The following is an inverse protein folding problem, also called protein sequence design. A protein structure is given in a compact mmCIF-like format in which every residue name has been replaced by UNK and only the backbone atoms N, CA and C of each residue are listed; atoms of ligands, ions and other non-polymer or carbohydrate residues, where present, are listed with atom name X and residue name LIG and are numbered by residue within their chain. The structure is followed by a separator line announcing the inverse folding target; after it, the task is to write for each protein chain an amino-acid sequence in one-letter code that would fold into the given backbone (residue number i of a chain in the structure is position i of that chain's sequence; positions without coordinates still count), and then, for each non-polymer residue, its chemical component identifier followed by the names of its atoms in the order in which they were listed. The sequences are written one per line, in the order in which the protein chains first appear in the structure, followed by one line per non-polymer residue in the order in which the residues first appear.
data_IF_960693175433
#
_entry.id   IF_960693175433
#
_cell.length_a   1.000
_cell.length_b   1.000
_cell.length_c   1.000
_cell.angle_alpha   90.00
_cell.angle_beta   90.00
_cell.angle_gamma   90.00
#
_symmetry.space_group_name_H-M   'P 1'
#
loop_
_entity.id
_entity.type
_entity.pdbx_description
1 polymer ?
#
# COMPACT_ATOMS: atom_id res chain seq x y z
N UNK A 1 6.84 -26.01 12.37
CA UNK A 1 5.46 -26.58 13.54
C UNK A 1 4.54 -27.05 12.67
N UNK A 2 3.93 -28.07 12.44
CA UNK A 2 2.57 -28.49 12.06
C UNK A 2 1.47 -27.31 12.95
N UNK A 3 0.66 -26.93 12.63
CA UNK A 3 -0.42 -25.64 12.82
C UNK A 3 -1.75 -26.87 13.13
N UNK A 4 -1.75 -27.16 14.57
CA UNK A 4 -3.34 -27.55 14.98
C UNK A 4 -4.42 -27.17 14.76
N UNK A 5 -4.76 -27.55 13.98
CA UNK A 5 -6.40 -27.18 13.35
C UNK A 5 -6.82 -25.94 12.88
N UNK A 6 -5.69 -25.44 12.37
CA UNK A 6 -6.44 -23.63 11.48
C UNK A 6 -7.55 -23.07 11.65
N UNK A 7 -7.88 -22.48 11.60
CA UNK A 7 -8.69 -21.72 11.34
C UNK A 7 -8.92 -20.62 10.26
N UNK A 8 -9.61 -20.15 9.66
CA UNK A 8 -9.61 -18.46 9.01
C UNK A 8 -10.32 -17.40 9.82
N UNK A 9 -9.66 -16.66 8.99
CA UNK A 9 -10.32 -15.13 9.33
C UNK A 9 -10.50 -14.32 8.13
N UNK A 10 -11.58 -14.41 7.30
CA UNK A 10 -12.32 -13.29 6.11
C UNK A 10 -13.35 -12.26 6.80
N UNK A 11 -13.63 -11.80 5.30
CA UNK A 11 -14.27 -10.28 6.00
C UNK A 11 -14.39 -9.01 4.77
N UNK A 12 -14.65 -8.28 5.26
CA UNK A 12 -14.70 -6.94 4.24
C UNK A 12 -14.70 -5.63 4.72
N UNK A 13 -14.12 -4.45 4.06
CA UNK A 13 -13.88 -3.60 4.54
C UNK A 13 -15.10 -2.46 3.73
N UNK A 14 -15.65 -1.85 4.48
CA UNK A 14 -17.06 -1.16 3.63
C UNK A 14 -17.15 0.26 3.68
N UNK A 15 -17.06 1.51 3.21
CA UNK A 15 -17.10 3.00 3.54
C UNK A 15 -18.24 3.16 3.76
N UNK A 16 -18.55 3.71 4.65
CA UNK A 16 -19.86 4.26 5.17
C UNK A 16 -19.74 6.21 5.20
N UNK A 17 -20.95 6.21 4.46
CA UNK A 17 -21.23 8.43 4.68
C UNK A 17 -20.61 8.59 2.80
N UNK A 18 -20.59 9.80 2.92
CA UNK A 18 -20.47 10.58 1.29
C UNK A 18 -18.94 10.50 1.35
N UNK A 19 -18.42 10.23 0.49
CA UNK A 19 -17.01 10.14 0.05
C UNK A 19 -16.12 11.31 -0.26
N UNK A 20 -15.31 11.84 0.30
CA UNK A 20 -14.66 12.92 0.37
C UNK A 20 -14.22 13.46 -0.71
N UNK A 21 -14.23 14.47 -1.09
CA UNK A 21 -14.00 14.85 -2.53
C UNK A 21 -12.14 15.28 -2.56
N UNK A 22 -11.79 13.69 -3.08
CA UNK A 22 -10.81 13.68 -2.93
C UNK A 22 -9.65 14.21 -4.41
N UNK A 23 -8.86 15.17 -4.18
CA UNK A 23 -8.77 16.33 -5.08
C UNK A 23 -7.87 15.09 -6.74
N UNK A 24 -8.04 15.23 -7.40
CA UNK A 24 -7.18 15.18 -8.74
C UNK A 24 -5.78 15.33 -8.79
N UNK A 25 -4.58 14.95 -9.46
CA UNK A 25 -3.48 15.92 -9.58
C UNK A 25 -3.34 16.25 -11.36
N UNK A 26 -2.38 16.91 -11.53
CA UNK A 26 -2.36 17.29 -12.62
C UNK A 26 -1.17 16.70 -13.08
N UNK A 27 -1.24 15.83 -14.51
CA UNK A 27 0.34 15.41 -15.17
C UNK A 27 0.76 16.56 -16.30
N UNK A 28 1.95 17.06 -15.77
CA UNK A 28 2.66 18.14 -15.85
C UNK A 28 4.04 17.35 -16.54
N UNK A 29 4.28 16.52 -16.86
CA UNK A 29 5.72 15.61 -16.78
C UNK A 29 5.02 14.60 -17.53
N UNK A 30 6.16 14.55 -18.73
CA UNK A 30 6.30 13.50 -19.48
C UNK A 30 4.50 12.58 -20.09
N UNK A 31 4.19 13.67 -20.49
CA UNK A 31 2.57 13.40 -20.59
C UNK A 31 2.53 12.23 -21.82
N UNK A 32 3.33 12.02 -23.06
CA UNK A 32 3.66 10.63 -23.52
C UNK A 32 3.50 9.36 -23.06
N UNK A 33 4.43 9.36 -21.51
CA UNK A 33 4.12 8.32 -20.67
C UNK A 33 3.20 8.23 -19.88
N UNK A 34 2.69 9.70 -19.52
CA UNK A 34 2.20 9.26 -17.94
C UNK A 34 0.64 9.85 -18.59
N UNK A 35 0.23 9.96 -19.34
CA UNK A 35 -1.23 10.48 -19.86
C UNK A 35 -1.20 10.02 -21.41
N UNK A 36 -1.50 8.81 -21.37
CA UNK A 36 -1.24 8.44 -23.40
C UNK A 36 -2.55 8.46 -23.66
N UNK A 37 -3.41 8.61 -22.51
CA UNK A 37 -5.22 8.85 -23.17
C UNK A 37 -5.41 10.37 -22.89
N UNK A 38 -4.45 10.93 -22.70
CA UNK A 38 -4.81 12.70 -22.43
C UNK A 38 -5.72 13.20 -21.18
N UNK A 39 -5.89 12.67 -20.65
CA UNK A 39 -6.99 12.64 -19.50
C UNK A 39 -6.24 14.19 -18.91
N UNK A 40 -5.44 14.56 -18.76
CA UNK A 40 -4.81 15.87 -18.35
C UNK A 40 -4.21 15.60 -16.43
N UNK A 41 -5.38 15.17 -15.70
CA UNK A 41 -5.34 14.63 -14.48
C UNK A 41 -5.37 13.27 -14.14
N UNK A 42 -4.77 12.91 -12.99
CA UNK A 42 -5.15 11.60 -12.59
C UNK A 42 -5.55 11.06 -11.00
N UNK A 43 -6.12 10.70 -10.77
CA UNK A 43 -6.02 10.05 -9.17
C UNK A 43 -5.00 9.74 -8.65
N UNK A 44 -4.91 9.45 -7.08
CA UNK A 44 -3.40 9.53 -6.25
C UNK A 44 -3.83 7.78 -5.62
N UNK A 45 -4.82 7.03 -5.85
CA UNK A 45 -5.19 5.72 -5.73
C UNK A 45 -5.05 5.49 -3.96
N UNK A 46 -5.25 6.76 -3.31
CA UNK A 46 -5.22 6.62 -2.00
C UNK A 46 -6.47 6.70 -0.99
N UNK A 47 -7.46 6.37 -2.03
CA UNK A 47 -8.89 5.85 -1.75
C UNK A 47 -9.53 5.60 -2.63
N UNK A 48 -9.75 4.24 -2.84
CA UNK A 48 -10.43 3.68 -3.62
C UNK A 48 -11.57 2.77 -3.24
N UNK A 49 -13.08 2.97 -3.96
CA UNK A 49 -14.55 2.78 -3.07
C UNK A 49 -15.31 2.09 -4.67
N UNK A 50 -14.52 0.69 -4.85
CA UNK A 50 -15.92 0.03 -5.45
C UNK A 50 -17.31 0.54 -5.20
N UNK A 51 -18.04 0.17 -6.48
CA UNK A 51 -19.41 0.33 -6.77
C UNK A 51 -20.56 0.10 -5.57
N UNK A 52 -19.88 -0.95 -4.96
CA UNK A 52 -20.47 -1.68 -3.94
C UNK A 52 -20.14 -1.44 -2.01
N UNK A 53 -19.27 -0.24 -2.70
CA UNK A 53 -19.41 0.46 -1.08
C UNK A 53 -17.78 -0.36 -0.58
N UNK A 54 -16.65 -1.28 -0.88
CA UNK A 54 -16.12 -1.87 -0.83
C UNK A 54 -14.75 -1.06 -1.38
N UNK A 55 -13.60 -1.05 0.05
CA UNK A 55 -12.73 -0.01 -0.39
C UNK A 55 -11.27 -0.89 -0.75
N UNK A 56 -10.73 -0.90 -1.34
CA UNK A 56 -9.34 -1.08 -1.54
C UNK A 56 -8.31 -1.15 -0.79
N UNK A 57 -7.24 -1.61 -0.86
CA UNK A 57 -6.00 -1.09 -0.13
C UNK A 57 -5.77 -0.87 1.09
N UNK A 58 -6.60 -1.54 1.95
CA UNK A 58 -6.81 -1.87 3.68
C UNK A 58 -6.02 -2.74 3.59
N UNK A 59 -5.34 -2.53 4.25
CA UNK A 59 -4.42 -3.13 5.31
C UNK A 59 -5.27 -3.97 6.17
N UNK A 60 -4.98 -5.28 6.24
CA UNK A 60 -6.11 -6.14 7.47
C UNK A 60 -5.23 -7.37 8.29
N UNK A 61 -4.50 -7.15 9.74
CA UNK A 61 -3.79 -7.76 10.14
C UNK A 61 -3.67 -8.43 11.36
N UNK A 62 -3.31 -9.52 11.94
CA UNK A 62 -3.58 -9.47 13.23
C UNK A 62 -2.34 -8.94 14.38
N UNK A 63 -2.73 -8.15 15.47
CA UNK A 63 -2.09 -7.57 16.29
C UNK A 63 -0.95 -8.99 17.62
N UNK A 64 -0.08 -8.68 17.55
CA UNK A 64 0.58 -9.60 18.81
C UNK A 64 0.62 -10.74 18.64
N UNK A 65 0.60 -11.10 17.40
CA UNK A 65 0.30 -13.02 16.67
C UNK A 65 1.88 -13.36 17.24
N UNK A 66 2.50 -14.50 17.98
CA UNK A 66 3.91 -14.95 18.71
C UNK A 66 3.68 -16.53 17.85
N UNK A 67 2.88 -16.90 17.47
CA UNK A 67 2.88 -18.73 16.50
C UNK A 67 2.12 -18.65 15.46
N UNK A 68 2.39 -19.05 14.77
CA UNK A 68 1.88 -19.21 13.40
C UNK A 68 2.47 -19.67 12.48
N UNK A 69 1.94 -20.02 11.20
CA UNK A 69 2.02 -20.44 9.97
C UNK A 69 3.83 -19.44 9.89
N UNK A 70 4.52 -20.50 8.99
CA UNK A 70 5.57 -20.08 8.33
C UNK A 70 5.54 -18.55 7.55
N UNK A 71 6.71 -17.67 7.25
CA UNK A 71 6.31 -16.14 6.58
C UNK A 71 6.17 -16.70 5.42
N UNK A 72 5.08 -16.54 4.20
CA UNK A 72 5.01 -17.03 3.15
C UNK A 72 4.67 -15.63 2.10
N UNK A 73 5.36 -15.02 1.49
CA UNK A 73 4.92 -14.05 0.98
C UNK A 73 5.83 -14.90 -0.03
N UNK A 74 5.20 -14.72 -1.51
CA UNK A 74 5.97 -15.49 -2.51
C UNK A 74 6.57 -14.16 -3.54
N UNK A 75 7.70 -14.64 -3.96
CA UNK A 75 8.78 -13.67 -4.75
C UNK A 75 8.01 -12.76 -5.38
N UNK A 76 7.18 -12.90 -6.17
CA UNK A 76 6.45 -12.23 -7.36
C UNK A 76 5.65 -11.08 -6.43
N UNK A 77 5.44 -11.17 -5.11
CA UNK A 77 4.84 -10.80 -4.48
C UNK A 77 5.49 -9.16 -3.95
N UNK A 78 6.80 -9.63 -3.76
CA UNK A 78 7.82 -8.90 -3.42
C UNK A 78 8.56 -7.48 -4.14
N UNK A 79 7.49 -7.36 -5.74
CA UNK A 79 8.49 -6.60 -6.40
C UNK A 79 7.80 -5.29 -7.00
N UNK A 80 8.41 -4.04 -6.95
CA UNK A 80 7.81 -2.91 -7.26
C UNK A 80 7.99 -2.51 -8.52
N UNK A 81 7.29 -2.06 -9.26
CA UNK A 81 7.39 -1.52 -10.57
C UNK A 81 6.39 -0.18 -10.30
N UNK A 82 7.43 1.02 -11.58
CA UNK A 82 7.08 1.80 -12.07
C UNK A 82 6.50 2.14 -13.24
N UNK A 83 5.13 2.01 -13.50
CA UNK A 83 4.60 1.94 -14.65
C UNK A 83 3.54 3.02 -14.83
N UNK A 84 3.39 3.54 -16.08
CA UNK A 84 2.71 4.96 -16.35
C UNK A 84 2.61 5.44 -15.32
N UNK A 85 3.59 5.97 -14.79
CA UNK A 85 4.46 6.86 -13.79
C UNK A 85 3.51 6.98 -12.68
N UNK A 86 3.13 5.77 -11.91
CA UNK A 86 3.18 4.92 -11.10
C UNK A 86 3.64 3.87 -10.02
N UNK A 87 3.95 3.82 -8.93
CA UNK A 87 4.28 2.69 -7.97
C UNK A 87 3.48 1.62 -7.84
N UNK A 88 3.38 0.27 -9.00
CA UNK A 88 2.62 -1.07 -8.45
C UNK A 88 3.22 -2.10 -7.82
N UNK A 89 2.59 -2.46 -7.13
CA UNK A 89 1.61 -2.06 -6.36
C UNK A 89 1.41 -1.05 -5.52
N UNK A 90 0.39 -0.09 -5.48
CA UNK A 90 0.43 1.00 -4.76
C UNK A 90 0.95 0.57 -3.47
N UNK A 91 0.01 -0.44 -2.92
CA UNK A 91 0.29 -1.18 -1.12
C UNK A 91 0.74 -2.39 -1.34
N UNK A 92 2.22 -2.35 -1.24
CA UNK A 92 2.96 -3.59 -0.92
C UNK A 92 3.27 -3.88 0.55
N UNK A 93 3.06 -5.51 0.43
CA UNK A 93 3.24 -6.09 1.85
C UNK A 93 4.65 -7.20 1.64
N UNK A 94 5.57 -6.84 2.61
CA UNK A 94 6.94 -6.96 2.45
C UNK A 94 7.23 -7.93 3.88
N UNK A 95 7.82 -9.20 3.62
CA UNK A 95 8.48 -9.86 5.02
C UNK A 95 9.48 -9.17 5.23
N UNK A 96 9.84 -8.80 6.48
CA UNK A 96 10.85 -8.38 7.28
C UNK A 96 12.28 -9.31 6.73
N UNK A 97 13.17 -8.75 6.53
CA UNK A 97 14.85 -9.33 6.03
C UNK A 97 14.61 -9.79 4.99
N UNK A 98 13.76 -9.88 3.94
CA UNK A 98 13.05 -10.17 2.31
C UNK A 98 14.04 -9.41 1.48
N UNK A 99 14.60 -9.07 0.29
CA UNK A 99 14.60 -8.50 -0.77
C UNK A 99 13.52 -7.91 -1.45
N UNK A 100 13.20 -6.67 -1.65
CA UNK A 100 12.47 -5.63 -2.36
C UNK A 100 13.29 -5.61 -3.86
N UNK A 101 12.16 -6.41 -4.72
CA UNK A 101 13.23 -6.07 -6.04
C UNK A 101 12.02 -4.74 -6.72
N UNK A 102 13.05 -4.46 -7.51
CA UNK A 102 12.62 -2.45 -8.03
C UNK A 102 12.65 -2.48 -9.67
N UNK A 103 11.73 -2.29 -10.41
CA UNK A 103 12.10 -1.22 -11.91
C UNK A 103 11.63 -0.56 -12.02
N UNK A 104 11.38 -0.26 -13.08
CA UNK A 104 10.89 0.82 -13.61
C UNK A 104 10.60 0.15 -15.38
N UNK A 105 9.43 0.29 -15.67
CA UNK A 105 8.89 0.06 -17.01
C UNK A 105 8.46 0.76 -18.23
N UNK A 106 8.72 2.35 -17.04
CA UNK A 106 8.63 3.52 -18.15
C UNK A 106 9.64 4.14 -18.68
N UNK A 107 9.86 4.32 -20.02
CA UNK A 107 10.63 5.17 -20.73
C UNK A 107 11.43 6.44 -20.21
N UNK A 108 11.35 7.05 -18.96
CA UNK A 108 11.59 8.43 -18.10
C UNK A 108 11.85 7.98 -17.17
N UNK A 109 12.71 9.11 -16.24
CA UNK A 109 13.45 8.83 -15.28
C UNK A 109 12.28 9.29 -14.03
N UNK A 110 11.77 7.76 -13.56
CA UNK A 110 11.64 7.99 -12.09
C UNK A 110 12.60 7.71 -10.81
N UNK A 111 12.13 7.64 -9.68
CA UNK A 111 13.24 7.30 -8.51
C UNK A 111 11.83 6.97 -6.92
N UNK A 112 12.88 5.95 -6.66
CA UNK A 112 12.23 5.57 -5.34
C UNK A 112 12.56 6.24 -4.43
N UNK A 113 12.13 6.97 -3.74
CA UNK A 113 12.63 7.72 -2.74
C UNK A 113 11.57 6.99 -1.50
N UNK A 114 11.99 6.66 -0.85
CA UNK A 114 11.75 5.96 0.83
C UNK A 114 12.12 6.60 1.55
N UNK A 115 10.78 7.05 2.93
CA UNK A 115 11.03 7.70 4.03
C UNK A 115 10.21 6.79 4.98
N UNK A 116 10.47 6.73 6.31
CA UNK A 116 10.44 5.68 7.35
C UNK A 116 10.94 4.85 7.61
N UNK A 117 10.48 3.43 7.77
CA UNK A 117 11.31 2.00 8.16
C UNK A 117 12.24 1.93 7.62
N UNK A 118 12.06 2.60 6.08
CA UNK A 118 13.85 2.63 4.88
C UNK A 118 13.43 4.25 4.62
N UNK A 119 15.33 4.50 4.58
CA UNK A 119 15.39 5.80 3.70
C UNK A 119 16.32 5.34 2.69
N UNK A 120 16.13 6.42 1.90
CA UNK A 120 16.70 6.22 0.44
C UNK A 120 16.28 6.49 -0.81
N UNK A 121 16.83 7.05 -1.29
CA UNK A 121 16.52 7.47 -2.72
C UNK A 121 17.70 7.16 -4.12
N UNK A 122 16.58 6.12 -4.99
CA UNK A 122 17.51 5.32 -6.17
C UNK A 122 16.46 6.25 -7.31
N UNK A 123 17.53 6.41 -8.02
CA UNK A 123 16.97 7.00 -9.44
C UNK A 123 16.64 5.25 -10.39
N UNK A 124 15.74 5.68 -11.12
CA UNK A 124 15.89 4.40 -12.46
C UNK A 124 15.53 5.33 -13.63
N UNK A 125 17.09 5.40 -14.30
CA UNK A 125 17.27 5.75 -15.29
C UNK A 125 16.60 5.04 -16.79
N UNK A 126 16.77 3.97 -16.39
CA UNK A 126 16.83 2.81 -17.10
C UNK A 126 15.65 1.96 -17.69
N UNK A 127 15.16 1.30 -18.46
CA UNK A 127 13.90 0.73 -18.52
C UNK A 127 14.36 -0.75 -18.06
N UNK A 128 13.27 -1.10 -17.59
CA UNK A 128 13.10 -2.54 -17.11
C UNK A 128 14.50 -3.37 -16.05
N UNK A 129 15.60 -2.54 -15.85
CA UNK A 129 16.94 -2.87 -14.67
C UNK A 129 16.26 -3.08 -13.62
N UNK A 130 16.55 -4.76 -13.61
CA UNK A 130 16.10 -4.84 -11.57
C UNK A 130 16.83 -4.42 -10.70
N UNK A 131 16.53 -3.98 -9.12
CA UNK A 131 17.55 -3.47 -8.25
C UNK A 131 16.85 -4.36 -7.04
N UNK A 132 17.25 -5.01 -6.43
CA UNK A 132 17.38 -5.72 -5.07
C UNK A 132 17.76 -4.99 -4.16
N UNK A 133 17.03 -4.47 -2.91
CA UNK A 133 17.31 -4.20 -1.49
C UNK A 133 16.61 -4.96 -0.44
N UNK A 134 17.61 -5.27 0.37
CA UNK A 134 17.27 -6.23 1.86
C UNK A 134 16.18 -4.81 2.42
N UNK A 135 15.47 -5.42 3.24
CA UNK A 135 14.16 -4.55 3.89
C UNK A 135 14.33 -5.45 5.20
N UNK A 136 15.23 -5.11 6.52
CA UNK A 136 15.49 -5.63 7.65
C UNK A 136 14.47 -4.94 8.57
N UNK A 137 14.31 -3.93 8.37
CA UNK A 137 13.65 -2.89 9.19
C UNK A 137 12.01 -2.83 9.41
N UNK A 138 10.80 -3.45 10.41
CA UNK A 138 9.64 -3.64 10.22
C UNK A 138 9.23 -2.18 10.49
N UNK A 139 7.87 -2.07 9.52
CA UNK A 139 6.82 -0.40 9.93
C UNK A 139 6.53 -0.39 8.37
N UNK A 140 6.41 1.21 8.03
CA UNK A 140 5.52 1.60 7.32
C UNK A 140 7.31 2.28 6.55
N UNK A 141 6.68 2.38 5.10
CA UNK A 141 7.93 3.22 4.13
C UNK A 141 6.83 3.67 2.99
N UNK A 142 6.80 5.01 3.25
CA UNK A 142 6.07 5.98 2.21
C UNK A 142 7.01 6.11 1.32
N UNK A 143 6.56 6.03 -0.44
CA UNK A 143 7.56 5.84 -1.61
C UNK A 143 7.02 7.51 -2.07
N UNK A 144 7.53 8.03 -2.79
CA UNK A 144 7.42 9.27 -3.57
C UNK A 144 8.42 9.27 -4.78
N UNK A 145 7.93 9.93 -5.90
CA UNK A 145 8.64 10.29 -6.71
C UNK A 145 9.48 11.55 -6.72
N UNK A 146 10.87 11.89 -7.02
CA UNK A 146 11.38 13.22 -6.82
C UNK A 146 12.18 13.10 -8.31
N UNK A 147 11.49 12.50 -8.86
CA UNK A 147 12.40 13.13 -10.81
C UNK A 147 10.89 13.83 -11.40
N UNK A 148 10.76 14.44 -10.67
CA UNK A 148 9.69 15.67 -11.08
C UNK A 148 7.64 14.97 -11.26
N UNK A 149 7.59 13.55 -10.94
CA UNK A 149 6.39 13.30 -11.00
C UNK A 149 5.43 13.12 -9.78
N UNK A 150 5.38 14.05 -9.09
CA UNK A 150 4.80 14.49 -7.51
C UNK A 150 3.49 13.80 -7.41
N UNK A 151 3.04 13.50 -8.18
CA UNK A 151 1.83 12.55 -7.90
C UNK A 151 2.35 11.13 -7.78
N UNK A 152 3.22 10.46 -7.75
CA UNK A 152 3.69 9.02 -7.48
C UNK A 152 3.69 8.84 -5.97
N UNK A 153 3.11 8.08 -5.61
CA UNK A 153 3.04 7.57 -4.10
C UNK A 153 2.61 6.20 -4.01
N UNK A 154 3.18 5.40 -2.75
CA UNK A 154 2.54 4.43 -2.41
C UNK A 154 3.48 4.09 -1.40
N UNK A 155 2.70 2.95 -0.83
CA UNK A 155 3.51 2.40 0.80
C UNK A 155 4.00 1.00 0.70
N UNK A 156 4.74 0.75 1.20
CA UNK A 156 4.92 -0.45 1.44
C UNK A 156 5.16 -0.56 3.46
N UNK A 157 4.38 -2.04 3.85
CA UNK A 157 4.46 -2.12 5.28
C UNK A 157 5.11 -3.51 4.95
N UNK A 158 6.57 -3.40 5.56
CA UNK A 158 7.68 -4.62 6.23
C UNK A 158 7.32 -4.86 7.31
N UNK A 159 6.50 -6.27 6.99
CA UNK A 159 5.80 -7.15 8.13
C UNK A 159 6.50 -7.83 8.92
N UNK A 160 6.58 -8.24 10.51
CA UNK A 160 7.21 -9.27 11.17
C UNK A 160 6.46 -10.74 10.72
N UNK A 161 5.22 -10.75 10.37
CA UNK A 161 4.70 -12.46 10.54
C UNK A 161 3.82 -12.29 9.18
N UNK A 162 3.09 -13.58 8.88
CA UNK A 162 2.48 -14.02 7.45
C UNK A 162 1.16 -13.51 7.32
N UNK A 163 0.45 -12.90 8.71
CA UNK A 163 -0.97 -12.75 8.72
C UNK A 163 -1.54 -10.79 8.49
N UNK A 164 -1.59 -10.58 7.47
CA UNK A 164 -1.32 -9.74 6.61
C UNK A 164 -2.11 -9.92 5.68
N UNK A 165 -3.22 -8.46 5.00
CA UNK A 165 -4.05 -8.97 3.50
C UNK A 165 -4.32 -7.88 3.26
N UNK A 166 -4.18 -7.25 2.07
CA UNK A 166 -4.72 -6.38 1.42
C UNK A 166 -6.05 -6.15 0.72
N UNK A 167 -6.81 -5.40 1.41
CA UNK A 167 -8.28 -5.74 0.81
C UNK A 167 -8.70 -5.40 -1.19
N UNK A 168 -8.91 -6.39 -1.33
CA UNK A 168 -9.40 -6.11 -3.05
C UNK A 168 -10.39 -5.02 -3.02
N UNK A 169 -11.03 -4.94 -4.75
CA UNK A 169 -11.56 -3.87 -5.03
C UNK A 169 -13.16 -3.84 -4.32
N UNK A 170 -13.47 -5.27 -3.76
CA UNK A 170 -14.77 -5.40 -3.37
C UNK A 170 -14.54 -4.94 -1.74
N UNK A 171 -13.41 -4.81 -1.61
CA UNK A 171 -13.16 -4.65 0.52
C UNK A 171 -13.16 -5.74 0.97
N UNK A 172 -12.60 -7.12 -0.02
CA UNK A 172 -12.77 -8.54 1.07
C UNK A 172 -11.38 -8.61 1.06
N UNK A 173 -11.00 -9.25 2.00
CA UNK A 173 -9.61 -10.14 3.31
C UNK A 173 -9.67 -10.86 3.37
N UNK A 174 -8.51 -12.01 3.41
CA UNK A 174 -8.46 -13.18 4.09
C UNK A 174 -7.32 -13.64 4.88
N UNK A 175 -7.22 -14.08 5.85
CA UNK A 175 -6.38 -14.09 6.66
C UNK A 175 -6.76 -15.80 6.96
N UNK A 176 -5.64 -16.85 6.19
CA UNK A 176 -5.69 -18.56 6.50
C UNK A 176 -4.77 -19.00 7.28
N UNK A 177 -4.94 -20.27 7.99
CA UNK A 177 -4.26 -20.84 8.56
C UNK A 177 -3.43 -19.97 9.81
N UNK A 178 -4.65 -19.39 10.39
CA UNK A 178 -4.55 -18.56 11.81
C UNK A 178 -4.91 -19.89 12.80
N UNK A 179 -3.86 -19.85 14.05
CA UNK A 179 -4.21 -20.74 15.27
C UNK A 179 -5.53 -20.62 16.21
N UNK A 180 -6.32 -21.45 16.33
CA UNK A 180 -6.80 -21.31 17.08
C UNK A 180 -6.97 -20.34 18.75
N UNK A 181 -7.46 -19.10 19.04
CA UNK A 181 -7.46 -17.98 19.38
C UNK A 181 -8.25 -16.96 19.91
N UNK A 182 -8.17 -15.99 20.41
CA UNK A 182 -8.47 -14.87 20.28
C UNK A 182 -7.29 -14.06 20.15
N UNK A 183 -7.46 -13.02 19.51
CA UNK A 183 -7.27 -11.95 18.69
C UNK A 183 -7.40 -10.63 18.29
N UNK A 184 -6.79 -9.40 18.42
CA UNK A 184 -6.62 -8.25 17.98
C UNK A 184 -6.70 -8.32 16.38
N UNK A 185 -7.76 -8.09 15.43
CA UNK A 185 -7.34 -7.95 14.19
C UNK A 185 -7.49 -6.12 13.88
N UNK A 186 -7.08 -5.90 13.28
CA UNK A 186 -6.77 -4.50 12.69
C UNK A 186 -6.61 -4.02 11.14
N UNK A 187 -7.61 -3.64 10.96
CA UNK A 187 -7.59 -2.67 9.76
C UNK A 187 -6.77 -1.14 9.59
N UNK A 188 -6.07 -1.01 8.53
CA UNK A 188 -5.25 0.31 8.64
C UNK A 188 -5.76 0.74 6.92
N UNK A 189 -5.43 2.22 6.89
CA UNK A 189 -5.96 2.53 5.18
C UNK A 189 -4.24 3.69 5.57
N UNK A 190 -3.86 4.04 4.90
CA UNK A 190 -3.04 4.82 4.22
C UNK A 190 -3.20 6.56 4.42
N UNK A 191 -4.64 6.67 4.70
CA UNK A 191 -5.24 8.07 4.68
C UNK A 191 -5.67 9.21 3.62
N UNK A 192 -6.07 9.95 2.81
CA UNK A 192 -6.69 9.88 1.72
C UNK A 192 -6.81 11.66 1.95
N UNK A 193 -7.00 12.58 2.74
CA UNK A 193 -7.43 13.84 2.55
C UNK A 193 -5.93 14.51 2.95
N UNK A 194 -6.01 15.27 1.27
CA UNK A 194 -4.96 16.55 1.79
C UNK A 194 -5.24 17.48 2.44
N UNK A 195 -4.16 17.65 3.59
CA UNK A 195 -4.16 18.46 4.56
C UNK A 195 -3.46 19.38 4.09
N UNK A 196 -2.27 19.60 3.36
CA UNK A 196 -1.45 20.91 3.07
C UNK A 196 -0.72 20.57 1.72
N UNK A 197 -0.36 21.84 1.02
CA UNK A 197 0.50 21.17 -0.38
C UNK A 197 1.96 22.00 0.19
N UNK A 198 3.25 21.21 0.18
CA UNK A 198 4.33 21.37 0.17
C UNK A 198 4.94 22.13 -1.06
N UNK A 199 5.75 23.12 -1.22
CA UNK A 199 6.54 22.99 -2.32
C UNK A 199 8.11 22.50 -2.15
N UNK A 200 7.83 21.64 -3.54
CA UNK A 200 8.92 20.91 -3.40
C UNK A 200 9.87 21.67 -5.03
N UNK A 201 10.90 21.09 -5.29
CA UNK A 201 11.95 22.02 -5.87
C UNK A 201 11.97 20.77 -6.72
N UNK A 202 11.72 20.96 -8.30
CA UNK A 202 12.00 19.78 -9.23
C UNK A 202 13.62 20.03 -9.75
N UNK A 203 14.44 19.31 -9.51
CA UNK A 203 15.64 20.09 -9.38
C UNK A 203 16.34 19.49 -11.43
N UNK A 204 15.67 18.83 -11.97
CA UNK A 204 15.52 18.24 -13.41
C UNK A 204 14.64 18.99 -14.07
N UNK A 205 13.57 20.07 -13.56
CA UNK A 205 12.82 20.84 -14.63
C UNK A 205 13.49 22.37 -14.17
N UNK A 206 14.02 22.62 -12.99
CA UNK A 206 14.04 23.94 -12.31
C UNK A 206 12.86 24.48 -11.71
N UNK A 207 11.98 23.53 -11.48
CA UNK A 207 10.34 24.37 -11.37
C UNK A 207 10.22 24.23 -9.49
N UNK A 208 9.29 25.05 -9.66
CA UNK A 208 8.48 24.86 -7.85
C UNK A 208 7.50 23.64 -8.23
N UNK A 209 7.32 22.29 -7.68
CA UNK A 209 5.90 21.94 -7.68
C UNK A 209 5.54 21.93 -6.02
N UNK A 210 4.22 21.63 -6.53
CA UNK A 210 2.97 21.51 -5.31
C UNK A 210 3.10 20.17 -5.19
N UNK A 211 3.69 19.52 -3.55
CA UNK A 211 3.29 17.99 -3.43
C UNK A 211 2.08 18.23 -2.91
N UNK A 212 1.12 17.00 -2.29
CA UNK A 212 0.08 17.02 -1.48
C UNK A 212 0.80 16.17 -0.48
N UNK A 213 0.64 16.51 0.82
CA UNK A 213 0.16 16.21 2.18
C UNK A 213 -0.88 15.72 2.29
N UNK A 214 -0.63 14.57 2.47
CA UNK A 214 -2.13 13.65 3.35
C UNK A 214 -2.05 13.46 4.56
N UNK A 215 -3.43 13.14 5.05
CA UNK A 215 -3.78 13.17 6.29
C UNK A 215 -2.95 11.42 7.23
N UNK A 216 -2.72 11.72 8.42
CA UNK A 216 -2.25 10.12 8.87
C UNK A 216 -3.19 9.06 8.66
N UNK A 217 -2.45 7.83 8.57
CA UNK A 217 -3.08 6.66 7.96
C UNK A 217 -4.20 6.44 9.71
N UNK A 218 -4.93 6.15 9.11
CA UNK A 218 -6.05 5.54 10.37
C UNK A 218 -6.41 3.91 10.09
N UNK A 219 -6.89 3.39 11.44
CA UNK A 219 -6.55 2.05 11.78
C UNK A 219 -8.12 2.20 12.72
N UNK A 220 -8.92 1.30 12.40
CA UNK A 220 -9.95 0.33 13.15
C UNK A 220 -9.73 -0.83 13.59
N UNK A 221 -10.36 -1.24 14.74
CA UNK A 221 -9.62 -2.53 15.89
C UNK A 221 -10.64 -3.11 15.97
N UNK A 222 -11.03 -4.64 16.21
CA UNK A 222 -11.94 -5.58 16.81
C UNK A 222 -10.94 -6.83 17.16
N UNK A 223 -11.53 -7.18 18.29
CA UNK A 223 -11.50 -8.64 18.46
C UNK A 223 -12.39 -9.71 18.02
N UNK A 224 -11.41 -10.86 17.54
CA UNK A 224 -11.54 -12.10 17.02
C UNK A 224 -11.60 -13.03 17.76
N UNK A 225 -12.54 -14.19 17.55
CA UNK A 225 -12.22 -15.23 18.03
C UNK A 225 -11.60 -16.62 17.20
N UNK A 226 -11.03 -17.27 16.82
CA UNK A 226 -10.87 -18.62 15.92
C UNK A 226 -11.35 -19.64 16.65
N UNK A 227 -12.45 -20.31 15.89
CA UNK A 227 -11.88 -22.07 16.45
C UNK A 227 -11.30 -23.00 15.36
N UNK A 228 -10.74 -23.95 15.88
CA UNK A 228 -10.27 -25.51 15.72
C UNK A 228 -11.67 -25.21 14.29
N UNK A 229 -10.60 -25.22 12.91
CA UNK A 229 -11.07 -25.41 11.67
C UNK A 229 -12.39 -24.27 11.35
N UNK A 230 -12.55 -23.27 12.10
CA UNK A 230 -13.81 -22.56 11.71
C UNK A 230 -13.27 -21.23 11.24
N UNK A 231 -14.13 -20.61 10.37
CA UNK A 231 -14.07 -19.37 9.90
C UNK A 231 -14.42 -18.22 10.25
N UNK A 232 -13.79 -17.16 11.19
CA UNK A 232 -14.37 -16.26 11.70
C UNK A 232 -14.37 -14.95 10.99
N UNK A 233 -16.00 -14.17 10.58
CA UNK A 233 -16.26 -13.06 9.98
C UNK A 233 -15.68 -12.14 10.47
N UNK A 234 -15.22 -10.94 10.04
CA UNK A 234 -14.93 -9.71 10.74
C UNK A 234 -15.05 -8.90 9.66
N UNK A 235 -16.05 -7.94 9.62
CA UNK A 235 -16.06 -6.64 8.69
C UNK A 235 -16.09 -5.49 9.22
N UNK A 236 -15.03 -4.62 8.50
CA UNK A 236 -14.60 -3.14 8.87
C UNK A 236 -15.58 -2.18 8.14
N UNK A 237 -16.36 -1.21 9.32
CA UNK A 237 -16.51 -0.18 8.44
C UNK A 237 -16.02 1.31 8.54
N UNK A 238 -15.14 1.69 7.85
CA UNK A 238 -14.41 2.88 7.91
C UNK A 238 -15.55 3.87 7.09
N UNK A 239 -14.91 5.22 7.35
CA UNK A 239 -15.39 6.44 7.45
C UNK A 239 -14.73 7.79 7.51
N UNK A 240 -14.77 8.87 6.86
CA UNK A 240 -14.24 10.38 6.76
C UNK A 240 -13.88 10.63 8.47
N UNK A 241 -15.11 10.66 8.90
CA UNK A 241 -15.01 10.84 10.31
C UNK A 241 -14.38 9.77 11.42
#
# INVERSE_FOLDING_TARGET
MSLNNPGTIAGTVKWSGPLPRIPSFTINKDPEICDPESHKTRDLERLIVGSQGGVSNTVVFLRNISRGKAMDLPEPRRFLDQKRCRYEPHILLLPQDAELRMKSSDATLHTVHMDGAATYNLPFPFTNQIISRPMPTTGLVNLRCNGGHAWMNAEILVVPHPYYAVSDESGRFQLTDVPPGEYEIVAWHEGWKVVRQEAAFDVLTERRIQRPVFSEPKTWEKRVTVGEHQTAVVNFVVADK
#
